data_IF_137697080664
#
_entry.id   IF_137697080664
#
_cell.length_a   1.000
_cell.length_b   1.000
_cell.length_c   1.000
_cell.angle_alpha   90.00
_cell.angle_beta   90.00
_cell.angle_gamma   90.00
#
_symmetry.space_group_name_H-M   'P 1'
#
loop_
_entity.id
_entity.type
_entity.pdbx_description
1 polymer ?
#
# COMPACT_ATOMS: atom_id res chain seq x y z
N UNK A 1 3.99 -27.73 42.10
CA UNK A 1 4.47 -28.34 41.05
C UNK A 1 3.25 -28.08 39.75
N UNK A 2 3.03 -26.58 39.61
CA UNK A 2 2.05 -26.13 38.15
C UNK A 2 2.84 -26.80 36.91
N UNK A 3 2.45 -27.75 36.10
CA UNK A 3 2.29 -28.06 35.33
C UNK A 3 2.07 -27.27 33.91
N UNK A 4 2.83 -26.17 33.24
CA UNK A 4 2.55 -25.06 32.25
C UNK A 4 2.11 -26.49 31.42
N UNK A 5 1.33 -25.97 30.79
CA UNK A 5 0.31 -26.90 29.46
C UNK A 5 0.71 -26.07 28.28
N UNK A 6 1.86 -26.53 27.34
CA UNK A 6 2.37 -25.93 26.14
C UNK A 6 1.21 -25.35 25.49
N UNK A 7 1.53 -24.15 25.30
CA UNK A 7 0.58 -22.98 24.33
C UNK A 7 0.30 -23.44 22.89
N UNK A 8 -0.46 -23.69 22.13
CA UNK A 8 -0.27 -24.34 20.69
C UNK A 8 0.29 -22.82 19.85
N UNK A 9 1.04 -23.09 18.77
CA UNK A 9 0.96 -21.51 18.04
C UNK A 9 -0.07 -22.02 17.05
N UNK A 10 -0.75 -20.30 17.46
CA UNK A 10 -1.77 -19.93 16.82
C UNK A 10 -1.61 -19.95 15.71
N UNK A 11 -2.11 -20.31 14.29
CA UNK A 11 -2.20 -20.59 12.67
C UNK A 11 -2.64 -19.26 12.38
N UNK A 12 -1.56 -18.22 12.34
CA UNK A 12 -2.08 -16.76 11.58
C UNK A 12 -2.65 -17.53 10.06
N UNK A 13 -4.07 -16.90 10.50
CA UNK A 13 -5.07 -17.01 9.48
C UNK A 13 -4.52 -16.20 7.99
N UNK A 14 -3.95 -17.52 7.08
CA UNK A 14 -3.26 -17.56 5.56
C UNK A 14 -4.26 -15.85 4.71
N UNK A 15 -3.91 -14.78 4.64
CA UNK A 15 -4.28 -13.82 4.15
C UNK A 15 -3.99 -13.66 2.88
N UNK A 16 -4.85 -14.03 2.02
CA UNK A 16 -4.64 -13.90 0.41
C UNK A 16 -4.43 -12.23 -0.11
N UNK A 17 -3.53 -11.81 -0.52
CA UNK A 17 -3.97 -10.19 -1.07
C UNK A 17 -5.11 -10.20 -1.75
N UNK A 18 -5.62 -8.90 -1.69
CA UNK A 18 -6.62 -9.12 -2.88
C UNK A 18 -6.37 -8.12 -3.96
N UNK A 19 -6.40 -9.21 -4.91
CA UNK A 19 -6.12 -8.37 -6.32
C UNK A 19 -7.32 -7.77 -7.09
N UNK A 20 -7.14 -7.08 -8.06
CA UNK A 20 -9.02 -7.01 -8.75
C UNK A 20 -7.68 -5.65 -9.83
N UNK A 21 -8.99 -5.66 -10.96
CA UNK A 21 -8.64 -4.46 -11.81
C UNK A 21 -9.77 -3.52 -11.79
N UNK A 22 -9.22 -2.39 -11.03
CA UNK A 22 -9.90 -1.31 -10.95
C UNK A 22 -9.76 0.10 -12.41
N UNK A 23 -11.25 0.25 -12.62
CA UNK A 23 -11.57 1.08 -13.31
C UNK A 23 -11.05 2.74 -12.65
N UNK A 24 -10.18 3.74 -13.52
CA UNK A 24 -9.30 4.76 -13.21
C UNK A 24 -10.25 5.99 -13.43
N UNK A 25 -10.88 5.88 -14.66
CA UNK A 25 -11.44 6.37 -15.50
C UNK A 25 -12.43 6.31 -16.32
N UNK A 26 -13.65 7.24 -17.16
CA UNK A 26 -13.64 6.74 -18.11
C UNK A 26 -13.72 7.12 -19.06
N UNK A 27 -12.96 6.21 -20.46
CA UNK A 27 -12.63 6.74 -21.64
C UNK A 27 -13.63 7.44 -23.04
N UNK A 28 -14.68 7.53 -22.41
CA UNK A 28 -15.43 8.03 -23.30
C UNK A 28 -15.31 9.57 -22.94
N UNK A 29 -15.38 9.54 -21.38
CA UNK A 29 -15.35 11.08 -20.97
C UNK A 29 -13.83 11.11 -21.54
N UNK A 30 -13.11 11.34 -21.44
CA UNK A 30 -11.60 11.72 -21.86
C UNK A 30 -11.52 11.95 -23.00
N UNK A 31 -12.16 11.15 -24.22
CA UNK A 31 -11.90 11.12 -25.48
C UNK A 31 -13.01 12.39 -26.18
N UNK A 32 -14.03 12.86 -25.03
CA UNK A 32 -15.18 13.85 -25.38
C UNK A 32 -14.67 14.70 -24.76
N UNK A 33 -14.04 14.72 -24.12
CA UNK A 33 -12.83 16.19 -23.34
C UNK A 33 -11.89 16.58 -24.43
N UNK A 34 -11.15 15.69 -25.04
CA UNK A 34 -10.12 15.37 -25.62
C UNK A 34 -10.84 16.16 -27.05
N UNK A 35 -11.60 15.52 -27.89
CA UNK A 35 -12.46 16.42 -28.82
C UNK A 35 -12.65 17.91 -28.66
N UNK A 36 -13.62 18.14 -27.32
CA UNK A 36 -13.58 19.44 -27.10
C UNK A 36 -12.72 20.25 -26.80
N UNK A 37 -11.14 20.01 -26.91
CA UNK A 37 -10.36 20.98 -26.45
C UNK A 37 -10.23 21.76 -27.67
N UNK A 38 -10.40 23.25 -27.70
CA UNK A 38 -9.79 24.21 -28.82
C UNK A 38 -8.61 23.79 -29.43
N UNK A 39 -8.30 24.30 -30.32
CA UNK A 39 -7.07 24.35 -31.23
C UNK A 39 -5.43 24.88 -30.84
N UNK A 40 -5.87 25.80 -29.84
CA UNK A 40 -5.19 26.96 -28.96
C UNK A 40 -5.06 26.74 -27.47
N UNK A 41 -3.80 26.40 -27.43
CA UNK A 41 -2.89 26.44 -25.62
C UNK A 41 -3.35 25.57 -24.97
N UNK A 42 -3.42 24.06 -25.39
CA UNK A 42 -3.90 22.98 -24.36
C UNK A 42 -2.98 21.69 -24.92
N UNK A 43 -1.57 22.01 -25.62
CA UNK A 43 -0.42 21.07 -25.89
C UNK A 43 -0.70 19.97 -24.67
N UNK A 44 -0.46 20.48 -23.64
CA UNK A 44 0.01 19.44 -22.35
C UNK A 44 -1.15 18.48 -22.25
N UNK A 45 -2.32 18.92 -21.98
CA UNK A 45 -3.70 19.04 -21.52
C UNK A 45 -4.17 17.24 -22.60
N UNK A 46 -4.06 17.86 -24.06
CA UNK A 46 -3.99 17.20 -25.17
C UNK A 46 -3.05 16.02 -24.90
N UNK A 47 -2.09 16.39 -24.88
CA UNK A 47 -0.96 14.92 -24.97
C UNK A 47 -1.73 14.32 -23.62
N UNK A 48 -1.71 14.61 -22.22
CA UNK A 48 -2.34 14.04 -21.36
C UNK A 48 -3.40 12.94 -21.21
N UNK A 49 -4.40 13.42 -22.26
CA UNK A 49 -5.78 12.56 -22.32
C UNK A 49 -5.19 11.64 -23.46
N UNK A 50 -4.44 11.91 -24.77
CA UNK A 50 -3.93 10.81 -25.20
C UNK A 50 -3.16 9.97 -24.82
N UNK A 51 -2.31 10.36 -23.48
CA UNK A 51 -1.61 8.67 -22.96
C UNK A 51 -2.60 8.60 -22.13
N UNK A 52 -3.75 8.67 -21.13
CA UNK A 52 -4.60 8.35 -20.63
C UNK A 52 -5.57 7.21 -21.44
N UNK A 53 -6.04 7.66 -22.91
CA UNK A 53 -6.39 6.88 -23.34
C UNK A 53 -5.67 5.82 -24.16
N UNK A 54 -4.36 5.81 -24.44
CA UNK A 54 -3.33 5.03 -24.70
C UNK A 54 -3.20 3.60 -23.82
N UNK A 55 -2.83 4.43 -22.66
CA UNK A 55 -2.59 3.59 -21.21
C UNK A 55 -3.49 2.93 -21.14
N UNK A 56 -4.84 3.09 -21.17
CA UNK A 56 -6.25 2.52 -21.10
C UNK A 56 -7.06 2.28 -19.71
N UNK A 57 -8.26 2.80 -19.10
CA UNK A 57 -8.74 3.18 -18.01
C UNK A 57 -8.62 1.42 -16.80
N UNK A 58 -7.89 0.93 -16.99
CA UNK A 58 -8.07 -0.20 -16.03
C UNK A 58 -6.37 -0.15 -15.04
N UNK A 59 -6.49 -0.31 -14.04
CA UNK A 59 -4.91 -0.45 -13.21
C UNK A 59 -5.52 -1.74 -12.37
N UNK A 60 -4.39 -2.86 -12.54
CA UNK A 60 -4.14 -3.75 -11.65
C UNK A 60 -3.87 -2.89 -10.37
N UNK A 61 -4.80 -3.29 -9.37
CA UNK A 61 -4.16 -2.83 -8.10
C UNK A 61 -4.02 -4.45 -6.84
N UNK A 62 -3.42 -4.12 -6.14
CA UNK A 62 -3.02 -5.16 -4.72
C UNK A 62 -3.15 -4.75 -3.41
N UNK A 63 -3.83 -5.23 -2.69
CA UNK A 63 -3.75 -4.84 -1.37
C UNK A 63 -3.48 -5.80 -0.54
N UNK A 64 -3.83 -5.81 0.62
CA UNK A 64 -3.97 -6.73 1.68
C UNK A 64 -4.98 -7.08 1.87
N UNK A 65 -5.54 -8.12 2.22
CA UNK A 65 -7.06 -8.29 2.90
C UNK A 65 -7.14 -7.97 4.30
N UNK A 66 -6.12 -7.61 4.57
CA UNK A 66 -6.47 -7.11 6.05
C UNK A 66 -5.17 -6.38 6.84
N UNK A 67 -5.21 -6.03 7.99
CA UNK A 67 -4.10 -6.08 8.82
C UNK A 67 -2.64 -7.34 9.00
N UNK A 68 -1.96 -7.30 9.02
CA UNK A 68 -0.87 -8.61 8.46
C UNK A 68 -0.57 -8.39 9.97
N UNK A 69 -0.07 -9.66 10.73
CA UNK A 69 0.06 -10.21 11.82
C UNK A 69 1.63 -9.42 12.59
N UNK A 70 1.81 -8.21 13.07
CA UNK A 70 2.19 -7.64 13.47
C UNK A 70 3.11 -7.75 14.89
N UNK A 71 2.84 -8.82 15.67
CA UNK A 71 3.50 -9.34 16.99
C UNK A 71 4.65 -9.35 16.99
N UNK A 72 5.53 -9.94 15.84
CA UNK A 72 6.63 -10.64 15.55
C UNK A 72 7.50 -9.27 15.57
N UNK A 73 7.29 -8.51 15.28
CA UNK A 73 7.73 -6.65 14.62
C UNK A 73 7.34 -5.86 16.07
N UNK A 74 6.76 -6.16 16.36
CA UNK A 74 6.73 -5.27 17.59
C UNK A 74 7.60 -5.49 18.62
N UNK A 75 7.84 -7.11 18.79
CA UNK A 75 8.60 -7.75 19.69
C UNK A 75 10.17 -7.64 19.45
N UNK A 76 10.25 -7.53 18.38
CA UNK A 76 11.44 -7.41 17.80
C UNK A 76 12.43 -6.58 17.30
N UNK A 77 11.40 -5.47 17.05
CA UNK A 77 11.79 -4.15 16.73
C UNK A 77 11.21 -2.70 17.82
N UNK A 78 11.39 -3.27 19.07
CA UNK A 78 10.82 -2.27 20.12
C UNK A 78 11.46 -0.63 19.95
N UNK A 79 12.43 -0.16 19.47
CA UNK A 79 12.52 1.02 19.25
C UNK A 79 11.83 1.67 17.89
N UNK A 80 10.83 1.05 16.90
CA UNK A 80 10.23 1.46 16.12
C UNK A 80 8.56 1.06 15.94
N UNK A 81 8.19 1.11 17.42
CA UNK A 81 6.74 0.88 18.09
C UNK A 81 6.08 2.48 17.25
N UNK A 82 6.50 3.34 17.39
CA UNK A 82 5.74 4.47 16.79
C UNK A 82 5.83 4.24 14.97
N UNK A 83 6.63 3.78 14.56
CA UNK A 83 6.75 3.79 13.40
C UNK A 83 5.92 2.68 12.83
N UNK A 84 5.91 1.83 13.33
CA UNK A 84 4.94 0.13 12.81
C UNK A 84 3.57 0.78 13.40
N UNK A 85 2.91 1.42 14.39
CA UNK A 85 1.96 1.96 14.70
C UNK A 85 1.61 3.08 12.87
N UNK A 86 2.14 3.85 13.04
CA UNK A 86 1.66 4.53 11.26
C UNK A 86 1.34 3.87 10.57
N UNK A 87 2.55 2.43 9.99
CA UNK A 87 2.15 2.00 9.07
C UNK A 87 0.98 1.12 9.27
N UNK A 88 1.11 0.30 10.53
CA UNK A 88 -0.72 -0.47 10.78
C UNK A 88 -1.53 0.31 10.54
N UNK A 89 -1.78 1.72 10.96
CA UNK A 89 -2.73 3.05 10.28
C UNK A 89 -2.93 3.16 8.80
N UNK A 90 -1.77 3.07 8.10
CA UNK A 90 -1.84 3.47 6.60
C UNK A 90 -2.37 1.74 5.95
N UNK A 91 -2.13 0.94 6.36
CA UNK A 91 -2.44 -0.71 6.19
C UNK A 91 -4.26 -0.78 6.24
N UNK A 92 -4.76 -0.02 7.70
CA UNK A 92 -5.89 0.10 7.87
C UNK A 92 -6.82 1.05 7.11
N UNK A 93 -6.23 1.96 6.27
CA UNK A 93 -6.98 2.49 5.82
C UNK A 93 -7.18 2.39 4.64
N UNK A 94 -6.17 1.87 3.56
CA UNK A 94 -6.19 0.99 2.44
C UNK A 94 -6.76 -0.04 2.45
N UNK A 95 -7.14 -0.99 3.32
CA UNK A 95 -8.67 -1.99 3.78
C UNK A 95 -9.87 -1.60 3.07
N UNK A 96 -10.32 -0.15 3.51
CA UNK A 96 -11.85 0.51 3.50
C UNK A 96 -11.79 1.09 2.23
N UNK A 97 -10.81 1.66 1.96
CA UNK A 97 -10.38 2.46 0.12
C UNK A 97 -10.16 1.05 -0.78
N UNK A 98 -10.69 1.76 -2.05
CA UNK A 98 -10.73 0.99 -3.25
C UNK A 98 -9.03 1.38 -3.88
N UNK A 99 -8.03 2.05 -3.14
CA UNK A 99 -7.03 2.57 -3.61
C UNK A 99 -6.22 1.12 -3.27
N UNK A 100 -4.96 0.91 -3.93
CA UNK A 100 -3.92 0.09 -3.55
C UNK A 100 -3.30 0.89 -2.30
N UNK A 101 -2.64 -0.24 -1.50
CA UNK A 101 -1.34 0.04 -0.26
C UNK A 101 -0.71 1.00 -1.06
N UNK A 102 -0.67 2.17 -0.47
CA UNK A 102 0.80 3.33 -0.46
C UNK A 102 1.05 3.28 0.42
N UNK A 103 2.34 3.22 1.13
CA UNK A 103 2.99 3.07 2.27
C UNK A 103 3.24 4.43 1.92
N UNK A 104 3.20 5.97 2.89
CA UNK A 104 4.46 6.88 2.83
C UNK A 104 5.79 6.48 2.89
N UNK A 105 5.83 7.67 2.03
CA UNK A 105 7.71 7.62 2.39
C UNK A 105 8.60 7.84 4.12
N UNK A 106 9.17 6.83 4.40
CA UNK A 106 9.26 7.40 6.08
C UNK A 106 10.72 7.91 5.68
N UNK A 107 11.31 8.82 6.65
CA UNK A 107 12.68 9.01 7.16
C UNK A 107 13.32 8.58 8.17
N UNK A 108 13.96 7.59 8.82
CA UNK A 108 14.13 6.92 10.24
C UNK A 108 15.30 7.85 10.20
N UNK A 109 15.13 8.65 11.46
CA UNK A 109 15.88 9.36 12.29
C UNK A 109 16.79 8.55 13.45
N UNK A 110 18.15 8.52 13.76
CA UNK A 110 18.52 7.85 15.23
C UNK A 110 20.30 7.32 14.71
N UNK A 111 20.58 7.18 15.82
CA UNK A 111 21.99 6.69 16.11
C UNK A 111 21.96 5.42 14.82
N UNK A 112 23.67 5.42 14.60
CA UNK A 112 24.00 4.23 13.93
C UNK A 112 23.95 2.87 14.45
N UNK A 113 23.47 1.61 14.00
CA UNK A 113 22.97 0.35 14.79
C UNK A 113 22.04 0.10 15.34
N UNK A 114 21.37 1.21 15.74
CA UNK A 114 19.59 0.99 16.22
C UNK A 114 19.04 0.37 15.45
N UNK A 115 19.19 0.02 14.19
CA UNK A 115 18.56 -1.28 13.37
C UNK A 115 17.40 -0.84 12.53
N UNK A 116 17.98 0.44 11.76
CA UNK A 116 16.94 0.94 10.38
C UNK A 116 16.97 0.39 9.41
N UNK A 117 18.11 -0.39 9.22
CA UNK A 117 18.25 -1.36 7.26
C UNK A 117 17.31 -2.70 7.90
N UNK A 118 17.21 -2.88 9.10
CA UNK A 118 16.83 -4.68 9.80
C UNK A 118 15.29 -4.23 9.38
N UNK A 119 14.59 -3.15 10.50
CA UNK A 119 13.35 -2.54 10.29
C UNK A 119 13.05 -2.73 8.92
N UNK A 120 13.36 -2.34 7.92
CA UNK A 120 13.27 -1.74 6.44
C UNK A 120 12.78 -3.25 5.59
N UNK A 121 13.77 -3.51 5.80
CA UNK A 121 13.81 -5.39 5.59
C UNK A 121 12.30 -6.53 6.26
N UNK A 122 12.19 -6.13 7.49
CA UNK A 122 11.16 -7.12 8.43
C UNK A 122 9.76 -6.09 8.10
N UNK A 123 9.99 -4.92 7.82
CA UNK A 123 8.68 -4.51 6.89
C UNK A 123 8.55 -4.97 5.38
N UNK A 124 9.20 -4.84 4.66
CA UNK A 124 9.03 -5.52 3.33
C UNK A 124 8.82 -6.67 2.96
N UNK A 125 9.25 -7.50 4.10
CA UNK A 125 9.11 -9.18 4.66
C UNK A 125 6.74 -9.26 4.28
N UNK A 126 6.76 -8.62 5.20
CA UNK A 126 5.48 -8.33 5.81
C UNK A 126 4.77 -7.89 4.62
N UNK A 127 4.49 -6.61 3.88
CA UNK A 127 3.73 -5.74 2.92
C UNK A 127 4.04 -6.31 1.64
#
# INVERSE_FOLDING_TARGET
>A
MDSAKPVAPSKSPFRLPVAQMRQVFEPQQVQRKLDGLAERDYDTLRATYQRMLERGPQRFQVKPSGIPDMGELYATLPNFHEVLDDVKRHVALSQDSGDGLEVTPMLLLGAPGIGKTHFARKLADLL
#
